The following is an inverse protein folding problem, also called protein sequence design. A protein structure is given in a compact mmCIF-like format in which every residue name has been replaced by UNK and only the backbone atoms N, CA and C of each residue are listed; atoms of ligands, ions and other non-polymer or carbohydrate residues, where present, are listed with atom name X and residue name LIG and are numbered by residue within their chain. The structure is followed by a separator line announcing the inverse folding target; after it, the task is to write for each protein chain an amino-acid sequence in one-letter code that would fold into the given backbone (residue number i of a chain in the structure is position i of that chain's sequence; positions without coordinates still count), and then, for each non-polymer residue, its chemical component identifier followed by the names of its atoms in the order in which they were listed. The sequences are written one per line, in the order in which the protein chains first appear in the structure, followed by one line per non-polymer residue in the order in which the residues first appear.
data_IF_061033881507
#
_entry.id   IF_061033881507
#
_cell.length_a   1.000
_cell.length_b   1.000
_cell.length_c   1.000
_cell.angle_alpha   90.00
_cell.angle_beta   90.00
_cell.angle_gamma   90.00
#
_symmetry.space_group_name_H-M   'P 1'
#
loop_
_entity.id
_entity.type
_entity.pdbx_description
1 polymer ?
#
# COMPACT_ATOMS: atom_id res chain seq x y z
N UNK A 1 -10.40 7.77 -28.85
CA UNK A 1 -10.62 6.63 -27.88
C UNK A 1 -12.41 7.08 -27.61
N UNK A 2 -13.24 6.36 -27.56
CA UNK A 2 -14.57 6.78 -26.89
C UNK A 2 -14.97 5.88 -25.70
N UNK A 3 -16.45 6.03 -25.08
CA UNK A 3 -16.97 5.13 -24.10
C UNK A 3 -17.32 4.06 -25.07
N UNK A 4 -17.99 2.77 -24.24
CA UNK A 4 -18.29 2.30 -24.66
C UNK A 4 -19.94 1.97 -25.50
N UNK A 5 -20.38 3.10 -24.70
CA UNK A 5 -22.15 3.74 -25.11
C UNK A 5 -21.99 4.14 -26.83
N UNK A 6 -20.82 4.94 -26.66
CA UNK A 6 -20.73 5.79 -27.90
C UNK A 6 -20.08 4.97 -29.04
N UNK A 7 -19.56 3.61 -28.66
CA UNK A 7 -18.74 3.00 -29.53
C UNK A 7 -20.17 1.81 -29.86
N UNK A 8 -21.45 1.70 -29.50
CA UNK A 8 -22.49 1.11 -29.37
C UNK A 8 -22.92 2.21 -30.52
N UNK A 9 -23.24 3.38 -30.12
CA UNK A 9 -24.09 4.21 -30.96
C UNK A 9 -23.11 3.73 -32.59
N UNK A 10 -22.42 4.32 -33.04
CA UNK A 10 -21.42 4.09 -33.86
C UNK A 10 -21.69 2.88 -34.44
N UNK A 11 -21.48 1.85 -34.07
CA UNK A 11 -21.23 0.74 -34.74
C UNK A 11 -22.77 0.30 -34.65
N UNK A 12 -23.78 0.85 -34.04
CA UNK A 12 -25.46 0.45 -34.20
C UNK A 12 -25.48 -1.14 -33.62
N UNK A 13 -24.66 -1.15 -32.72
CA UNK A 13 -25.09 -2.52 -32.21
C UNK A 13 -25.26 -2.70 -30.75
N UNK A 14 -25.96 -3.19 -29.89
CA UNK A 14 -26.82 -3.38 -28.36
C UNK A 14 -25.23 -3.67 -27.58
N UNK A 15 -25.71 -3.09 -26.10
CA UNK A 15 -24.30 -3.21 -24.83
C UNK A 15 -23.95 -4.51 -25.69
N UNK A 16 -24.55 -5.59 -25.23
CA UNK A 16 -24.50 -6.97 -24.86
C UNK A 16 -24.14 -7.69 -26.16
N UNK A 17 -24.10 -7.31 -27.56
CA UNK A 17 -23.22 -7.64 -28.65
C UNK A 17 -21.66 -6.78 -28.41
N UNK A 18 -21.45 -5.54 -27.94
CA UNK A 18 -20.47 -4.89 -27.30
C UNK A 18 -19.64 -5.53 -26.78
N UNK A 19 -20.41 -6.14 -25.58
CA UNK A 19 -19.55 -6.76 -24.20
C UNK A 19 -19.23 -8.45 -24.52
N UNK A 20 -19.68 -9.21 -25.48
CA UNK A 20 -19.74 -10.74 -26.07
C UNK A 20 -18.37 -9.91 -27.05
N UNK A 21 -18.19 -8.83 -28.13
CA UNK A 21 -17.09 -8.46 -28.56
C UNK A 21 -15.72 -8.46 -28.08
N UNK A 22 -15.74 -7.63 -27.01
CA UNK A 22 -15.10 -7.65 -25.76
C UNK A 22 -14.40 -8.69 -25.27
N UNK A 23 -15.43 -9.25 -25.17
CA UNK A 23 -15.28 -10.63 -23.91
C UNK A 23 -14.48 -11.73 -24.73
N UNK A 24 -14.63 -11.90 -26.34
CA UNK A 24 -14.19 -12.80 -26.61
C UNK A 24 -12.54 -12.37 -27.58
N UNK A 25 -12.67 -10.78 -26.96
CA UNK A 25 -11.04 -10.12 -27.83
C UNK A 25 -10.27 -10.59 -26.46
N UNK A 26 -11.03 -10.26 -25.18
CA UNK A 26 -9.74 -10.54 -24.04
C UNK A 26 -9.43 -11.82 -23.73
N UNK A 27 -10.42 -13.00 -24.67
CA UNK A 27 -9.93 -14.51 -24.27
C UNK A 27 -9.34 -14.74 -25.30
N UNK A 28 -9.41 -14.37 -26.39
CA UNK A 28 -8.23 -14.50 -26.94
C UNK A 28 -6.65 -13.87 -27.11
N UNK A 29 -6.88 -13.07 -26.56
CA UNK A 29 -5.93 -12.37 -25.99
C UNK A 29 -4.76 -12.70 -24.75
N UNK A 30 -5.76 -13.34 -23.92
CA UNK A 30 -4.92 -13.98 -22.78
C UNK A 30 -4.68 -15.45 -23.28
N UNK A 31 -5.43 -16.49 -24.38
CA UNK A 31 -4.76 -17.82 -24.51
C UNK A 31 -3.51 -17.35 -25.44
N UNK A 32 -3.43 -16.26 -25.89
CA UNK A 32 -2.35 -15.86 -26.63
C UNK A 32 -0.96 -15.62 -26.30
N UNK A 33 -1.25 -15.21 -24.69
CA UNK A 33 0.09 -14.70 -23.92
C UNK A 33 1.12 -15.52 -23.49
N UNK A 34 2.11 -15.16 -24.05
CA UNK A 34 3.54 -16.15 -23.73
C UNK A 34 3.15 -16.69 -22.02
N UNK A 35 3.85 -17.54 -21.59
CA UNK A 35 3.90 -18.04 -20.20
C UNK A 35 5.20 -17.06 -20.38
N UNK A 36 5.25 -16.07 -19.29
CA UNK A 36 6.65 -15.05 -18.48
C UNK A 36 6.83 -15.90 -17.49
N UNK A 37 7.93 -15.84 -16.87
CA UNK A 37 8.44 -15.85 -15.48
C UNK A 37 7.93 -14.69 -14.61
N UNK A 38 7.12 -15.05 -13.60
CA UNK A 38 6.86 -14.47 -12.50
C UNK A 38 7.52 -14.30 -11.49
N UNK A 39 8.71 -14.09 -11.03
CA UNK A 39 9.66 -13.63 -10.07
C UNK A 39 9.25 -12.66 -8.82
N UNK A 40 9.09 -11.26 -9.82
CA UNK A 40 8.66 -10.16 -8.66
C UNK A 40 7.72 -9.84 -8.78
N UNK A 41 6.74 -10.31 -7.66
CA UNK A 41 5.42 -10.07 -7.64
C UNK A 41 4.27 -8.84 -6.63
N UNK A 42 3.71 -8.26 -7.45
CA UNK A 42 3.15 -7.12 -5.66
C UNK A 42 1.52 -7.09 -5.95
N UNK A 43 1.06 -7.46 -4.62
CA UNK A 43 -0.53 -7.70 -4.52
C UNK A 43 -0.90 -6.48 -4.25
N UNK A 44 -2.04 -6.15 -4.20
CA UNK A 44 -2.33 -5.17 -3.88
C UNK A 44 -4.11 -4.98 -3.77
N UNK A 45 -4.59 -4.17 -2.78
CA UNK A 45 -6.21 -4.34 -3.40
C UNK A 45 -6.72 -3.00 -3.95
N UNK A 46 -7.63 -3.00 -4.49
CA UNK A 46 -8.70 -1.88 -5.79
C UNK A 46 -9.87 -1.97 -5.03
N UNK A 47 -10.23 -0.56 -4.33
CA UNK A 47 -11.77 -0.78 -4.23
C UNK A 47 -12.06 -0.08 -6.00
N UNK A 48 -13.34 -0.85 -6.27
CA UNK A 48 -13.90 -0.54 -7.54
C UNK A 48 -15.17 -0.11 -7.80
N UNK A 49 -16.23 -0.56 -6.62
CA UNK A 49 -17.21 0.21 -5.73
C UNK A 49 -17.53 0.84 -4.83
N UNK A 50 -18.83 1.13 -4.45
CA UNK A 50 -19.39 1.26 -2.91
C UNK A 50 -19.32 0.05 -1.99
N UNK A 51 -19.43 0.83 -0.88
CA UNK A 51 -20.15 -0.35 0.02
C UNK A 51 -18.69 -1.40 0.14
N UNK A 52 -17.57 -1.32 0.28
CA UNK A 52 -16.43 -1.86 0.17
C UNK A 52 -15.69 -3.34 -0.67
N UNK A 53 -16.62 -2.89 -1.83
CA UNK A 53 -16.20 -3.90 -3.50
C UNK A 53 -14.91 -3.57 -3.46
N UNK A 54 -13.81 -4.33 -3.09
CA UNK A 54 -12.54 -4.73 -3.36
C UNK A 54 -12.90 -5.65 -4.46
N UNK A 55 -11.05 -5.93 -5.54
CA UNK A 55 -10.55 -6.54 -5.99
C UNK A 55 -8.94 -6.17 -5.65
N UNK A 56 -8.55 -7.80 -5.73
CA UNK A 56 -7.21 -8.27 -5.53
C UNK A 56 -6.99 -7.93 -7.08
N UNK A 57 -5.12 -7.16 -6.68
CA UNK A 57 -4.38 -6.96 -8.46
C UNK A 57 -3.22 -7.85 -8.01
N UNK A 58 -2.87 -8.63 -9.00
CA UNK A 58 -1.78 -9.20 -8.82
C UNK A 58 -0.81 -8.90 -9.93
N UNK A 59 0.27 -7.92 -9.66
CA UNK A 59 0.99 -7.21 -10.79
C UNK A 59 2.14 -7.80 -10.93
N UNK A 60 2.99 -8.24 -11.69
CA UNK A 60 4.62 -8.70 -11.87
C UNK A 60 5.13 -7.42 -12.34
N UNK A 61 6.62 -7.52 -11.56
CA UNK A 61 7.68 -6.37 -11.97
C UNK A 61 8.91 -6.63 -12.51
N UNK A 62 9.01 -7.92 -13.31
CA UNK A 62 9.93 -8.55 -13.89
C UNK A 62 10.74 -7.56 -15.13
N UNK A 63 10.08 -6.69 -15.70
CA UNK A 63 10.50 -6.06 -16.64
C UNK A 63 10.38 -4.03 -16.16
N UNK A 64 10.71 -3.26 -17.49
CA UNK A 64 11.11 -2.12 -16.87
C UNK A 64 9.32 -1.52 -17.06
N UNK A 65 8.21 -2.44 -17.39
CA UNK A 65 6.85 -1.89 -17.08
C UNK A 65 6.41 -3.34 -16.34
N UNK A 66 5.83 -2.56 -15.04
CA UNK A 66 4.96 -3.49 -14.68
C UNK A 66 3.51 -4.21 -15.48
N UNK A 67 3.08 -5.24 -15.18
CA UNK A 67 2.04 -6.03 -15.98
C UNK A 67 1.25 -6.59 -14.97
N UNK A 68 0.14 -6.31 -15.37
CA UNK A 68 -1.28 -6.95 -14.53
C UNK A 68 -1.20 -8.84 -14.70
N UNK A 69 -0.73 -9.64 -14.08
CA UNK A 69 -0.86 -10.76 -13.83
C UNK A 69 -2.69 -11.62 -13.80
N UNK A 70 -2.90 -10.84 -12.58
CA UNK A 70 -4.49 -11.45 -12.09
C UNK A 70 -5.36 -10.05 -11.16
N UNK A 71 -6.47 -10.72 -11.61
CA UNK A 71 -7.69 -9.37 -10.97
C UNK A 71 -8.20 -10.92 -10.45
N UNK A 72 -8.29 -10.49 -9.21
CA UNK A 72 -9.54 -11.41 -8.08
C UNK A 72 -10.46 -10.65 -7.62
N UNK A 73 -11.75 -11.54 -7.60
CA UNK A 73 -12.53 -10.75 -6.59
C UNK A 73 -12.82 -10.74 -5.68
N UNK A 74 -12.61 -9.20 -4.63
CA UNK A 74 -12.60 -9.56 -3.12
C UNK A 74 -11.18 -9.27 -2.77
N UNK A 75 -10.70 -8.82 -1.62
CA UNK A 75 -9.61 -9.15 -1.20
C UNK A 75 -9.36 -10.59 0.13
N UNK A 76 -9.99 -11.75 -0.27
CA UNK A 76 -9.93 -12.11 0.95
C UNK A 76 -9.08 -13.57 0.57
N UNK A 77 -8.61 -13.99 1.78
CA UNK A 77 -7.44 -15.18 1.36
C UNK A 77 -8.12 -15.88 0.45
N UNK A 78 -9.05 -16.30 0.48
CA UNK A 78 -9.44 -17.58 -1.27
C UNK A 78 -9.27 -16.68 -2.33
N UNK A 79 -9.45 -15.45 -2.55
CA UNK A 79 -8.91 -14.83 -4.00
C UNK A 79 -7.76 -15.11 -4.79
N UNK A 80 -7.15 -14.92 -3.64
CA UNK A 80 -5.38 -14.91 -3.61
C UNK A 80 -4.94 -16.42 -3.71
N UNK A 81 -5.76 -17.47 -3.20
CA UNK A 81 -5.65 -18.91 -3.19
C UNK A 81 -6.06 -19.27 -4.52
N UNK A 82 -7.18 -18.71 -5.40
CA UNK A 82 -7.49 -18.43 -6.81
C UNK A 82 -6.41 -18.88 -7.59
N UNK A 83 -5.67 -17.56 -7.74
CA UNK A 83 -4.50 -17.03 -8.29
C UNK A 83 -3.37 -18.19 -8.23
N UNK A 84 -2.64 -18.21 -7.02
CA UNK A 84 -1.99 -19.39 -6.69
C UNK A 84 -1.56 -20.69 -7.05
N UNK A 85 -3.33 -21.28 -7.10
CA UNK A 85 -3.63 -22.61 -7.23
C UNK A 85 -3.60 -22.70 -8.97
N UNK A 86 -3.75 -21.69 -9.81
CA UNK A 86 -3.54 -21.89 -11.16
C UNK A 86 -2.27 -21.87 -11.80
N UNK A 87 -1.48 -21.45 -10.82
CA UNK A 87 0.30 -21.26 -11.22
C UNK A 87 0.60 -22.79 -11.31
N UNK A 88 1.49 -23.62 -11.88
CA UNK A 88 2.26 -24.52 -12.05
C UNK A 88 3.27 -24.25 -10.67
N UNK A 89 3.65 -25.89 -9.70
CA UNK A 89 4.76 -25.86 -9.14
C UNK A 89 5.85 -25.02 -8.89
N UNK A 90 6.32 -25.57 -10.52
CA UNK A 90 7.62 -24.61 -11.41
C UNK A 90 7.55 -22.81 -11.26
N UNK A 91 6.17 -22.53 -11.51
CA UNK A 91 5.91 -21.17 -11.56
C UNK A 91 6.13 -20.88 -10.30
N UNK A 92 5.42 -21.32 -9.55
CA UNK A 92 5.46 -20.94 -7.86
C UNK A 92 6.89 -20.50 -7.13
N UNK A 93 7.47 -21.58 -7.10
CA UNK A 93 8.91 -22.35 -7.10
C UNK A 93 9.88 -20.92 -7.43
N UNK A 94 9.27 -20.63 -8.70
CA UNK A 94 10.26 -19.54 -9.89
C UNK A 94 9.97 -17.71 -9.43
N UNK A 95 8.66 -17.81 -7.75
CA UNK A 95 8.70 -16.63 -7.55
C UNK A 95 10.09 -16.13 -6.79
N UNK A 96 10.80 -15.09 -6.21
CA UNK A 96 11.99 -14.74 -5.77
C UNK A 96 11.22 -13.82 -4.73
N UNK A 97 10.37 -12.76 -5.09
CA UNK A 97 9.84 -12.30 -3.56
C UNK A 97 8.27 -11.39 -3.93
N UNK A 98 7.65 -11.11 -3.43
CA UNK A 98 6.27 -10.76 -3.40
C UNK A 98 5.76 -9.80 -2.45
N UNK A 99 5.78 -8.33 -3.02
CA UNK A 99 5.47 -7.20 -2.26
C UNK A 99 4.04 -7.11 -1.78
N UNK A 100 3.50 -6.58 -0.82
CA UNK A 100 2.27 -6.85 -0.28
C UNK A 100 2.20 -6.11 0.99
N UNK A 101 0.61 -5.14 1.08
CA UNK A 101 0.20 -5.15 2.81
C UNK A 101 0.60 -5.76 3.46
N UNK A 102 0.63 -5.66 4.95
CA UNK A 102 0.32 -6.31 6.18
C UNK A 102 -0.41 -6.73 6.41
N UNK A 103 -1.72 -7.03 4.90
CA UNK A 103 -2.95 -8.26 5.37
C UNK A 103 -2.22 -9.53 5.30
N UNK A 104 -3.18 -9.52 6.46
CA UNK A 104 -2.81 -11.35 7.38
C UNK A 104 -3.76 -12.31 5.90
N UNK A 105 -4.55 -12.14 5.70
CA UNK A 105 -5.26 -13.14 4.20
C UNK A 105 -4.26 -13.39 2.98
N UNK A 106 -3.55 -12.55 2.50
CA UNK A 106 -3.00 -12.60 1.88
C UNK A 106 -1.32 -12.78 2.19
N UNK A 107 -0.77 -12.52 3.10
CA UNK A 107 0.56 -13.20 4.02
C UNK A 107 -0.12 -14.97 4.05
N UNK A 108 -0.95 -14.85 4.56
CA UNK A 108 -1.23 -16.53 4.78
C UNK A 108 -1.88 -17.23 3.55
N UNK A 109 -2.06 -16.79 2.43
CA UNK A 109 -1.91 -17.56 1.03
C UNK A 109 -0.61 -17.76 0.44
N UNK A 110 0.15 -16.60 0.60
CA UNK A 110 1.48 -17.03 0.63
C UNK A 110 2.37 -18.05 0.59
N UNK A 111 1.86 -17.74 1.91
CA UNK A 111 2.64 -18.66 2.57
C UNK A 111 2.59 -20.09 2.30
N UNK A 112 1.07 -20.53 1.95
CA UNK A 112 0.96 -21.76 2.10
C UNK A 112 1.68 -22.58 0.11
N UNK A 113 0.94 -21.62 -0.67
CA UNK A 113 1.89 -21.92 -2.03
C UNK A 113 2.93 -21.50 -2.56
N UNK A 114 3.33 -20.96 -1.85
CA UNK A 114 5.00 -20.39 -2.49
C UNK A 114 6.07 -20.46 -1.35
N UNK A 115 6.73 -21.84 -1.94
CA UNK A 115 7.94 -22.08 -0.99
C UNK A 115 8.79 -21.09 -0.57
N UNK A 116 9.54 -21.07 0.40
CA UNK A 116 10.25 -20.24 1.15
C UNK A 116 9.06 -18.93 1.24
N UNK A 117 8.55 -18.53 1.02
CA UNK A 117 7.68 -17.33 1.06
C UNK A 117 7.68 -16.23 2.57
N UNK A 118 8.03 -17.25 3.86
CA UNK A 118 8.50 -16.04 4.47
C UNK A 118 9.83 -15.21 4.54
N UNK A 119 10.63 -15.55 3.57
CA UNK A 119 12.20 -14.76 3.40
C UNK A 119 11.41 -14.08 2.02
N UNK A 120 10.53 -14.19 1.51
CA UNK A 120 10.27 -13.60 0.11
C UNK A 120 8.94 -12.41 0.10
N UNK A 121 8.68 -12.87 1.45
CA UNK A 121 7.48 -11.56 1.25
C UNK A 121 8.50 -9.78 1.98
N UNK A 122 7.92 -8.89 1.09
CA UNK A 122 8.29 -7.98 1.51
C UNK A 122 7.10 -6.64 1.90
N UNK A 123 6.98 -6.00 3.16
CA UNK A 123 5.87 -5.34 3.04
C UNK A 123 6.38 -3.44 2.44
N UNK A 124 5.20 -3.26 1.88
CA UNK A 124 5.11 -1.73 1.12
C UNK A 124 5.36 -0.92 2.24
N UNK A 125 6.30 0.05 1.75
CA UNK A 125 6.61 1.10 2.85
C UNK A 125 5.97 2.12 3.04
N UNK A 126 4.85 2.52 2.12
CA UNK A 126 3.54 3.28 2.02
C UNK A 126 2.70 2.85 2.98
N UNK A 127 2.63 1.70 3.13
CA UNK A 127 1.12 1.06 4.44
C UNK A 127 1.92 0.81 5.94
N UNK A 128 3.40 0.87 5.84
CA UNK A 128 4.13 1.49 7.43
C UNK A 128 3.95 2.72 7.64
N UNK A 129 4.40 3.73 6.36
CA UNK A 129 3.98 5.40 6.84
C UNK A 129 2.50 5.26 7.22
N UNK A 130 1.87 4.81 6.59
CA UNK A 130 0.26 4.77 6.72
C UNK A 130 -0.07 4.64 8.28
N UNK A 131 0.32 3.58 8.52
CA UNK A 131 -0.06 3.18 10.45
C UNK A 131 0.66 4.03 11.64
N UNK A 132 1.92 4.66 10.67
CA UNK A 132 2.66 6.25 11.74
C UNK A 132 1.62 7.10 11.53
N UNK A 133 1.57 7.54 10.47
CA UNK A 133 0.28 8.35 9.98
C UNK A 133 -1.03 8.01 11.05
N UNK A 134 -1.60 7.29 11.04
CA UNK A 134 -3.07 6.60 11.69
C UNK A 134 -2.68 7.12 13.26
N UNK A 135 -1.60 6.54 13.77
CA UNK A 135 -1.06 6.70 15.20
C UNK A 135 -0.48 8.22 15.29
N UNK A 136 -0.20 9.08 14.90
CA UNK A 136 -0.24 10.59 15.28
C UNK A 136 -1.33 11.26 14.70
N UNK A 137 -2.37 10.61 14.26
CA UNK A 137 -3.49 11.26 14.25
C UNK A 137 -4.48 10.76 15.37
N UNK A 138 -4.18 9.66 15.66
CA UNK A 138 -5.07 9.20 17.35
C UNK A 138 -4.74 10.07 18.08
N UNK A 139 -3.17 10.13 18.22
CA UNK A 139 -2.43 11.03 19.21
C UNK A 139 -2.74 13.06 18.98
N UNK A 140 -3.01 13.08 17.99
CA UNK A 140 -4.06 14.39 17.72
C UNK A 140 -5.12 14.47 17.91
N UNK A 141 -6.19 13.55 17.78
CA UNK A 141 -7.44 13.55 18.58
C UNK A 141 -7.62 13.80 19.80
N UNK A 142 -6.90 12.82 20.36
CA UNK A 142 -6.50 12.46 21.99
C UNK A 142 -6.56 13.80 22.44
N UNK A 143 -5.77 14.12 22.12
CA UNK A 143 -4.86 16.03 22.86
C UNK A 143 -5.99 17.14 22.42
N UNK A 144 -6.32 16.98 21.80
CA UNK A 144 -7.31 17.90 20.94
C UNK A 144 -8.57 18.12 21.85
N UNK A 145 -9.05 16.46 22.26
CA UNK A 145 -9.88 16.57 22.99
C UNK A 145 -9.93 16.64 24.29
N UNK A 146 -8.15 16.69 24.96
CA UNK A 146 -8.56 17.18 26.29
C UNK A 146 -8.20 18.85 26.15
N UNK A 147 -8.08 19.09 25.24
CA UNK A 147 -7.52 20.99 24.99
C UNK A 147 -9.22 21.64 24.55
N UNK A 148 -10.03 21.02 24.47
CA UNK A 148 -11.87 21.61 24.07
C UNK A 148 -12.26 22.51 24.89
N UNK A 149 -11.33 22.54 26.13
CA UNK A 149 -12.03 23.01 27.36
C UNK A 149 -11.01 24.54 27.26
N UNK A 150 -10.21 24.55 26.63
CA UNK A 150 -9.49 26.18 26.58
C UNK A 150 -9.94 26.94 25.40
N UNK A 151 -9.58 28.22 26.03
CA UNK A 151 -10.19 29.35 24.55
C UNK A 151 -9.92 29.75 23.32
N UNK A 152 -8.40 28.59 23.35
CA UNK A 152 -7.98 28.69 22.02
C UNK A 152 -7.39 27.04 21.82
N UNK A 153 -7.94 26.32 20.53
CA UNK A 153 -7.40 24.72 20.61
C UNK A 153 -6.56 25.12 19.46
N UNK A 154 -4.99 24.87 19.77
CA UNK A 154 -4.25 25.19 18.47
C UNK A 154 -4.34 23.93 17.76
N UNK A 155 -5.20 22.54 17.86
CA UNK A 155 -4.92 21.82 17.11
C UNK A 155 -6.01 21.63 15.85
N UNK A 156 -6.49 22.53 15.73
CA UNK A 156 -8.10 22.98 15.48
C UNK A 156 -8.15 22.70 14.05
N UNK A 157 -8.47 21.86 13.29
CA UNK A 157 -8.15 21.93 11.24
C UNK A 157 -6.32 21.68 11.14
N UNK A 158 -5.61 21.38 12.10
CA UNK A 158 -4.28 21.32 11.55
C UNK A 158 -4.13 19.87 11.47
N UNK A 159 -4.87 18.72 11.06
CA UNK A 159 -4.71 17.57 11.19
C UNK A 159 -4.10 16.95 9.75
N UNK A 160 -4.15 17.68 8.46
CA UNK A 160 -3.07 17.80 7.49
C UNK A 160 -1.81 17.91 7.69
N UNK A 161 -1.47 18.70 8.46
CA UNK A 161 -0.26 19.16 8.35
C UNK A 161 1.01 18.35 9.30
N UNK A 162 0.13 17.80 10.43
CA UNK A 162 0.96 16.11 10.41
C UNK A 162 1.08 15.21 9.90
N UNK A 163 0.54 14.83 8.83
CA UNK A 163 0.34 13.91 8.34
C UNK A 163 1.67 14.19 6.70
N UNK A 164 1.54 15.43 6.66
CA UNK A 164 3.05 15.80 5.46
C UNK A 164 4.34 15.21 6.35
N UNK A 165 4.94 14.93 5.48
CA UNK A 165 6.48 15.13 5.88
C UNK A 165 7.46 16.08 5.76
N UNK A 166 7.84 16.29 6.50
CA UNK A 166 8.36 17.67 6.98
C UNK A 166 8.69 18.95 5.21
N UNK A 167 9.56 17.69 4.02
CA UNK A 167 10.09 18.39 3.28
C UNK A 167 9.15 18.42 2.25
N UNK A 168 7.80 17.57 2.59
CA UNK A 168 6.54 18.32 1.53
C UNK A 168 5.74 19.07 2.01
N UNK A 169 5.60 19.36 3.20
CA UNK A 169 5.21 20.46 3.49
C UNK A 169 4.82 22.18 2.56
N UNK A 170 3.52 22.35 2.49
CA UNK A 170 3.71 23.57 1.60
C UNK A 170 4.22 24.73 2.33
N UNK A 171 4.41 25.14 1.73
CA UNK A 171 5.55 26.75 2.38
C UNK A 171 4.21 27.91 2.60
N UNK A 172 2.77 28.08 2.81
CA UNK A 172 1.97 28.57 3.05
C UNK A 172 1.69 28.43 4.48
N UNK A 173 2.17 26.76 4.50
CA UNK A 173 2.09 26.33 5.90
C UNK A 173 2.74 26.16 7.18
N UNK A 174 4.34 26.54 6.56
CA UNK A 174 5.24 26.31 7.20
C UNK A 174 5.15 27.11 8.67
N UNK A 175 5.07 28.39 8.71
CA UNK A 175 4.99 29.43 10.13
C UNK A 175 4.08 28.72 11.01
N UNK A 176 3.13 28.21 10.34
CA UNK A 176 2.03 27.73 11.09
C UNK A 176 2.27 26.08 11.47
N UNK A 177 2.72 25.49 11.15
CA UNK A 177 3.22 24.13 11.46
C UNK A 177 4.39 24.38 12.19
N UNK A 178 5.57 25.63 12.51
CA UNK A 178 6.33 25.58 13.18
C UNK A 178 6.35 26.22 14.36
N UNK A 179 4.71 26.78 14.76
CA UNK A 179 4.20 27.42 16.01
C UNK A 179 4.13 26.04 16.58
N UNK A 180 3.24 25.14 15.58
CA UNK A 180 2.35 23.65 16.21
C UNK A 180 3.41 23.06 17.45
N UNK A 181 4.57 22.91 16.06
CA UNK A 181 5.60 22.29 16.31
C UNK A 181 6.39 22.51 17.84
N UNK A 182 6.49 23.79 17.50
CA UNK A 182 7.10 24.24 19.15
C UNK A 182 6.48 24.61 20.41
N UNK A 183 5.41 24.25 20.59
CA UNK A 183 4.35 23.71 21.50
C UNK A 183 4.91 22.72 21.93
N UNK A 184 5.73 22.05 21.81
CA UNK A 184 6.04 20.54 22.57
C UNK A 184 4.84 19.54 22.64
N UNK A 185 3.81 19.55 21.90
CA UNK A 185 2.58 18.51 22.46
C UNK A 185 3.04 17.22 22.18
N UNK A 186 2.18 16.27 22.49
CA UNK A 186 2.18 15.08 22.44
C UNK A 186 2.36 14.79 21.05
N UNK A 187 1.13 15.56 19.80
CA UNK A 187 1.14 15.48 18.65
C UNK A 187 2.43 15.51 18.27
N UNK A 188 3.08 16.61 18.84
CA UNK A 188 4.35 16.77 18.10
C UNK A 188 5.92 16.18 18.88
N UNK A 189 5.37 15.60 19.88
CA UNK A 189 6.46 14.37 19.79
C UNK A 189 5.90 13.10 18.94
N UNK A 190 4.73 12.70 18.32
CA UNK A 190 4.80 11.50 18.05
C UNK A 190 4.71 11.83 16.54
N UNK A 191 4.90 12.86 15.63
CA UNK A 191 5.34 13.47 14.58
C UNK A 191 6.22 13.36 14.46
N UNK A 192 7.46 13.55 15.58
CA UNK A 192 8.79 13.50 15.10
C UNK A 192 9.62 12.26 15.30
N UNK A 193 8.58 11.41 16.05
CA UNK A 193 8.55 9.75 15.91
C UNK A 193 8.44 9.42 14.45
N UNK A 194 7.25 9.82 13.87
CA UNK A 194 7.03 9.75 12.31
C UNK A 194 7.99 9.87 11.15
N UNK A 195 8.73 11.28 11.48
CA UNK A 195 9.59 11.79 10.35
C UNK A 195 10.93 11.14 10.52
N UNK A 196 11.25 10.80 12.05
CA UNK A 196 12.82 9.64 12.04
C UNK A 196 12.71 8.55 11.24
N UNK A 197 11.07 8.03 11.77
CA UNK A 197 11.15 6.30 10.85
C UNK A 197 11.23 6.81 9.11
N UNK A 198 10.87 7.94 8.59
CA UNK A 198 11.38 7.91 7.52
C UNK A 198 12.34 7.88 6.58
N UNK A 199 14.08 8.52 7.56
CA UNK A 199 14.88 7.53 7.40
C UNK A 199 15.31 6.51 7.73
N UNK A 200 14.65 5.25 7.84
CA UNK A 200 14.85 3.94 8.02
C UNK A 200 15.26 3.47 6.29
N UNK A 201 14.44 4.39 5.16
CA UNK A 201 14.78 3.65 4.14
C UNK A 201 15.53 3.75 3.29
N UNK A 202 16.67 4.54 4.32
CA UNK A 202 17.82 5.03 3.32
C UNK A 202 18.75 4.25 3.97
N UNK A 203 18.29 3.58 5.09
CA UNK A 203 19.69 2.57 5.36
C UNK A 203 20.69 1.80 4.10
N UNK A 204 21.72 1.68 4.52
CA UNK A 204 22.70 1.10 3.49
C UNK A 204 21.99 -0.58 3.16
N UNK A 205 22.11 -1.66 4.42
CA UNK A 205 21.36 -2.56 3.71
C UNK A 205 20.94 -2.63 5.56
N UNK A 206 20.69 -4.47 5.84
CA UNK A 206 19.83 -5.14 6.44
C UNK A 206 20.65 -4.61 8.15
N UNK A 207 21.73 -4.79 7.85
CA UNK A 207 22.53 -4.30 9.28
C UNK A 207 22.70 -3.20 9.77
N UNK A 208 22.81 -1.68 9.40
CA UNK A 208 22.36 -0.76 9.30
C UNK A 208 20.63 -0.60 9.62
N UNK A 209 20.20 -1.44 8.91
CA UNK A 209 18.07 -0.79 8.97
C UNK A 209 17.95 -1.70 10.32
N UNK A 210 18.95 -2.77 11.16
CA UNK A 210 18.29 -3.28 12.22
C UNK A 210 18.74 -2.10 13.36
N UNK A 211 20.06 -1.44 12.85
CA UNK A 211 20.85 -0.70 14.11
C UNK A 211 19.74 0.71 13.99
N UNK A 212 19.38 0.92 13.17
CA UNK A 212 18.62 2.49 12.84
C UNK A 212 17.10 1.73 14.14
N UNK A 213 16.61 0.61 13.72
CA UNK A 213 15.38 0.05 14.12
C UNK A 213 15.46 0.15 15.46
N UNK A 214 16.17 -0.56 16.15
CA UNK A 214 16.58 -1.03 17.57
C UNK A 214 16.26 0.95 18.16
N UNK A 215 17.05 1.72 17.62
CA UNK A 215 17.36 3.11 17.85
C UNK A 215 15.98 3.68 18.25
N UNK A 216 15.39 3.75 17.00
CA UNK A 216 13.75 4.10 16.58
C UNK A 216 12.79 3.72 17.75
N UNK A 217 12.96 2.27 17.84
CA UNK A 217 11.99 1.69 18.71
C UNK A 217 12.36 2.17 20.29
N UNK A 218 13.44 2.29 20.67
CA UNK A 218 13.43 3.11 22.31
C UNK A 218 12.74 4.25 22.15
N UNK A 219 13.31 5.15 20.88
CA UNK A 219 13.08 6.54 20.91
C UNK A 219 11.24 6.39 20.99
N UNK A 220 10.73 6.03 20.23
CA UNK A 220 9.19 5.88 20.21
C UNK A 220 8.62 5.05 21.76
N UNK A 221 9.27 4.07 22.24
CA UNK A 221 8.60 3.39 23.10
C UNK A 221 8.86 4.95 24.35
N UNK A 222 10.19 5.22 24.54
CA UNK A 222 10.09 7.10 25.46
C UNK A 222 9.06 8.07 25.83
N UNK A 223 8.35 7.70 24.53
CA UNK A 223 7.34 9.01 24.04
C UNK A 223 6.08 8.53 25.27
N UNK A 224 6.25 7.25 25.55
CA UNK A 224 4.96 7.06 26.53
C UNK A 224 3.59 6.93 25.75
N UNK A 225 3.60 7.18 24.39
CA UNK A 225 2.74 7.21 23.67
C UNK A 225 1.95 5.88 23.14
N UNK A 226 0.40 5.36 23.53
CA UNK A 226 0.19 4.34 23.32
C UNK A 226 -0.18 4.22 21.81
N UNK A 227 -0.81 4.63 20.92
CA UNK A 227 -0.90 4.98 19.30
C UNK A 227 0.70 4.40 19.12
N UNK A 228 1.56 5.19 19.84
CA UNK A 228 3.06 4.90 18.95
C UNK A 228 3.51 3.51 19.26
N UNK A 229 3.21 3.60 20.41
CA UNK A 229 3.60 1.45 21.21
C UNK A 229 2.87 0.78 20.56
N UNK A 230 1.81 1.28 19.80
CA UNK A 230 0.57 0.22 18.85
C UNK A 230 1.72 -0.16 18.16
N UNK A 231 2.22 0.87 17.00
CA UNK A 231 2.89 0.32 15.80
C UNK A 231 4.43 -0.06 16.00
N UNK A 232 4.61 0.12 16.79
CA UNK A 232 6.13 -0.75 17.62
C UNK A 232 6.00 -1.54 17.45
N UNK A 233 5.00 -2.72 18.25
CA UNK A 233 4.68 -3.78 18.37
C UNK A 233 4.37 -4.35 17.17
N UNK A 234 3.93 -3.66 16.36
CA UNK A 234 3.21 -4.16 14.92
C UNK A 234 4.62 -5.02 14.26
N UNK A 235 5.52 -3.59 14.26
CA UNK A 235 6.40 -3.59 13.14
C UNK A 235 7.85 -4.61 13.88
N UNK A 236 7.81 -4.62 14.78
CA UNK A 236 8.47 -5.85 15.97
C UNK A 236 7.97 -7.21 15.02
N UNK A 237 6.64 -7.32 15.37
CA UNK A 237 5.75 -8.61 14.99
C UNK A 237 6.09 -9.11 13.18
N UNK A 238 6.59 -7.90 12.51
CA UNK A 238 7.00 -8.44 11.11
C UNK A 238 8.08 -7.43 10.56
N UNK A 239 8.85 -7.56 11.68
CA UNK A 239 10.54 -7.45 11.05
C UNK A 239 11.09 -7.72 9.83
N UNK A 240 10.48 -9.02 10.06
CA UNK A 240 11.51 -10.38 8.65
C UNK A 240 11.12 -9.63 7.52
N UNK A 241 9.98 -9.42 7.58
CA UNK A 241 9.10 -9.00 6.43
C UNK A 241 9.34 -7.45 5.79
N UNK A 242 9.85 -7.13 7.07
CA UNK A 242 10.18 -5.52 6.63
C UNK A 242 11.51 -5.21 6.25
N UNK A 243 12.47 -5.82 7.24
CA UNK A 243 13.84 -5.80 6.52
C UNK A 243 14.16 -6.10 5.18
N UNK A 244 13.62 -7.25 4.66
CA UNK A 244 13.64 -7.88 3.33
C UNK A 244 13.18 -6.97 2.23
N UNK A 245 12.86 -5.76 2.47
CA UNK A 245 12.86 -4.55 1.41
C UNK A 245 14.62 -4.26 0.84
N UNK A 246 15.32 -4.71 1.99
CA UNK A 246 16.72 -3.89 1.79
C UNK A 246 17.33 -5.21 0.82
N UNK A 247 17.26 -6.48 0.40
CA UNK A 247 17.28 -7.23 -0.05
C UNK A 247 16.68 -6.90 -1.39
N UNK A 248 15.56 -7.14 -1.94
CA UNK A 248 15.06 -6.79 -3.18
C UNK A 248 14.53 -5.40 -3.95
N UNK A 249 14.51 -4.51 -2.93
CA UNK A 249 14.28 -3.09 -3.53
C UNK A 249 13.24 -2.95 -4.09
N UNK A 250 12.13 -4.06 -3.67
CA UNK A 250 10.51 -3.73 -4.06
C UNK A 250 9.76 -3.40 -3.40
N UNK A 251 9.23 -2.40 -4.09
CA UNK A 251 7.69 -1.17 -3.18
C UNK A 251 6.93 -1.78 -4.29
N UNK A 252 5.42 -1.58 -3.57
CA UNK A 252 3.76 -1.52 -4.35
C UNK A 252 3.89 0.06 -4.84
N UNK A 253 5.19 0.88 -4.84
CA UNK A 253 4.98 1.81 -6.19
C UNK A 253 4.20 1.68 -7.42
N UNK A 254 4.64 0.38 -8.44
CA UNK A 254 4.13 0.41 -9.36
C UNK A 254 2.78 -0.46 -9.29
N UNK A 255 2.45 -0.79 -8.21
CA UNK A 255 1.27 -1.45 -8.32
C UNK A 255 -0.12 0.14 -8.04
N UNK A 256 0.26 1.28 -7.70
CA UNK A 256 -0.18 2.79 -7.41
C UNK A 256 -0.48 3.34 -8.87
N UNK A 257 0.65 2.86 -9.57
CA UNK A 257 0.42 3.03 -10.77
C UNK A 257 -0.19 2.27 -11.66
N UNK A 258 -0.64 0.86 -11.47
CA UNK A 258 -1.43 0.09 -12.14
C UNK A 258 -2.74 0.52 -11.72
N UNK A 259 -3.16 0.80 -10.28
CA UNK A 259 -4.29 1.01 -9.70
C UNK A 259 -5.18 2.21 -10.21
N UNK A 260 -4.31 3.39 -10.55
CA UNK A 260 -4.57 4.49 -11.17
C UNK A 260 -4.71 4.39 -12.77
N UNK A 261 -4.75 3.45 -13.46
CA UNK A 261 -4.53 3.25 -14.70
C UNK A 261 -6.15 2.09 -14.45
N UNK A 262 -6.15 1.63 -14.15
CA UNK A 262 -7.05 1.11 -13.72
C UNK A 262 -8.28 1.47 -13.24
N UNK A 263 -8.24 2.54 -12.37
CA UNK A 263 -9.56 3.78 -12.01
C UNK A 263 -9.95 4.20 -13.19
N UNK A 264 -8.84 4.86 -14.04
CA UNK A 264 -8.92 5.31 -15.45
C UNK A 264 -9.93 4.57 -16.67
N UNK A 265 -9.17 3.31 -16.38
CA UNK A 265 -10.15 2.58 -17.54
C UNK A 265 -11.87 2.39 -16.76
N UNK A 266 -11.93 2.18 -15.48
CA UNK A 266 -13.45 1.93 -14.72
C UNK A 266 -14.23 3.50 -15.18
N UNK A 267 -13.37 4.28 -15.20
CA UNK A 267 -14.17 6.00 -15.62
C UNK A 267 -14.39 5.31 -16.91
N UNK A 268 -13.53 5.94 -17.69
CA UNK A 268 -13.85 5.30 -19.48
C UNK A 268 -14.69 4.35 -19.72
N UNK A 269 -15.27 3.87 -18.78
CA UNK A 269 -15.76 2.27 -18.88
C UNK A 269 -17.25 2.81 -18.91
N UNK A 270 -17.35 3.42 -17.38
CA UNK A 270 -18.51 4.07 -17.01
C UNK A 270 -19.38 5.14 -18.20
N UNK A 271 -18.88 5.93 -18.85
CA UNK A 271 -19.41 7.05 -19.76
C UNK A 271 -18.57 8.30 -19.33
#
# INVERSE_FOLDING_TARGET
ECSVSAACEILRISWDEADGIKQRAVDRGLARRPAQPMKRLCIDEKAVGWGHQYMTVVSCADGPQARVVALEDDREEASLNRFWSALSPDQRAAVETVAMDMWEPYRTSTLRYVPGAAQKIVYDNFHLARHMNQAVDEVRRSEQTQMATMEADPLKGSRQLWLYGFENLPRKWSARFKALRDLATKTAKAWKVKELLRSFWHCADETDALAFFKRWCRDAVSTRLDPVKKVVRLFKKHWNNIVTFFRYHLSNATSEGINSRIQHLIQKACG
#
